data_IF_923611545813
#
_entry.id   IF_923611545813
#
_cell.length_a   1.000
_cell.length_b   1.000
_cell.length_c   1.000
_cell.angle_alpha   90.00
_cell.angle_beta   90.00
_cell.angle_gamma   90.00
#
_symmetry.space_group_name_H-M   'P 1'
#
loop_
_entity.id
_entity.type
_entity.pdbx_description
1 polymer ?
#
# COMPACT_ATOMS: atom_id res chain seq x y z
N UNK A 1 9.90 -15.70 38.46
CA UNK A 1 9.87 -15.62 36.77
C UNK A 1 9.53 -14.96 36.51
N UNK A 2 9.05 -14.33 35.52
CA UNK A 2 8.60 -13.30 34.79
C UNK A 2 6.91 -14.24 34.07
N UNK A 3 6.02 -13.24 34.41
CA UNK A 3 4.64 -14.09 33.81
C UNK A 3 4.80 -13.59 32.34
N UNK A 4 4.50 -15.14 31.73
CA UNK A 4 4.19 -15.25 29.82
C UNK A 4 3.41 -13.74 29.58
N UNK A 5 2.55 -12.83 30.46
CA UNK A 5 1.72 -11.87 30.05
C UNK A 5 2.74 -10.83 29.94
N UNK A 6 3.47 -10.41 30.58
CA UNK A 6 4.74 -9.61 30.98
C UNK A 6 6.19 -9.83 29.90
N UNK A 7 6.57 -10.95 29.41
CA UNK A 7 7.19 -11.37 28.44
C UNK A 7 6.54 -10.72 27.34
N UNK A 8 4.87 -11.28 26.97
CA UNK A 8 4.11 -10.93 25.25
C UNK A 8 4.32 -9.37 25.56
N UNK A 9 3.91 -8.84 26.90
CA UNK A 9 4.10 -7.33 27.22
C UNK A 9 5.34 -6.34 26.12
N UNK A 10 6.53 -7.64 27.34
CA UNK A 10 7.50 -5.96 26.93
C UNK A 10 7.92 -6.52 25.36
N UNK A 11 7.87 -7.51 24.61
CA UNK A 11 8.02 -7.98 23.52
C UNK A 11 7.42 -7.16 22.57
N UNK A 12 6.09 -6.60 23.02
CA UNK A 12 4.91 -5.98 21.79
C UNK A 12 5.56 -4.53 22.27
N UNK A 13 5.78 -3.55 23.19
CA UNK A 13 6.22 -2.61 23.44
C UNK A 13 7.76 -2.29 22.97
N UNK A 14 8.80 -3.62 22.47
CA UNK A 14 10.02 -2.92 22.16
C UNK A 14 9.73 -3.18 20.56
N UNK A 15 8.28 -4.14 19.68
CA UNK A 15 7.97 -4.24 18.44
C UNK A 15 7.41 -2.81 18.52
N UNK A 16 7.84 -2.02 17.63
CA UNK A 16 7.28 -0.77 16.90
C UNK A 16 6.11 -1.07 16.58
N UNK A 17 5.08 -0.20 16.14
CA UNK A 17 3.84 -0.17 15.07
C UNK A 17 3.82 -1.58 15.19
N UNK A 18 2.58 -2.18 15.44
CA UNK A 18 2.36 -3.96 15.01
C UNK A 18 1.99 -4.35 13.70
N UNK A 19 2.08 -3.01 12.82
CA UNK A 19 1.44 -3.65 11.47
C UNK A 19 2.45 -3.43 10.40
N UNK A 20 3.85 -2.13 10.64
CA UNK A 20 4.68 -2.14 9.81
C UNK A 20 6.32 -2.51 10.08
N UNK A 21 7.14 -3.14 9.90
CA UNK A 21 8.57 -3.54 10.22
C UNK A 21 9.38 -3.37 9.15
N UNK A 22 8.47 -2.71 7.71
CA UNK A 22 9.71 -2.55 6.72
C UNK A 22 8.93 -1.62 6.03
N UNK A 23 8.98 -0.41 5.67
CA UNK A 23 8.84 0.73 4.74
C UNK A 23 7.43 0.91 3.56
N UNK A 24 7.75 -0.42 2.78
CA UNK A 24 6.65 -1.19 2.35
C UNK A 24 5.50 -1.51 2.65
N UNK A 25 5.88 -1.45 4.09
CA UNK A 25 4.33 -1.88 4.94
C UNK A 25 3.24 -0.45 5.28
N UNK A 26 4.54 0.64 5.53
CA UNK A 26 3.91 1.93 5.88
C UNK A 26 3.31 2.64 4.55
N UNK A 27 4.10 2.22 3.93
CA UNK A 27 3.80 2.73 2.46
C UNK A 27 2.77 2.36 1.65
N UNK A 28 2.03 0.83 2.14
CA UNK A 28 0.98 0.40 1.22
C UNK A 28 -0.12 0.37 2.41
N UNK A 29 -0.06 0.58 3.74
CA UNK A 29 -1.00 1.19 4.77
C UNK A 29 -1.28 2.27 4.06
N UNK A 30 0.07 3.37 4.12
CA UNK A 30 -0.80 5.07 3.49
C UNK A 30 -1.57 4.67 2.23
N UNK A 31 -1.23 4.54 1.01
CA UNK A 31 -1.36 4.42 -0.12
C UNK A 31 -3.24 3.47 -0.21
N UNK A 32 -3.46 2.99 0.62
CA UNK A 32 -4.78 2.26 1.08
C UNK A 32 -5.90 3.29 1.64
N UNK A 33 -5.44 4.34 2.56
CA UNK A 33 -5.90 5.51 2.95
C UNK A 33 -6.24 6.49 1.77
N UNK A 34 -4.94 6.75 1.39
CA UNK A 34 -5.09 7.92 0.50
C UNK A 34 -5.87 7.57 -1.23
N UNK A 35 -6.29 6.40 -1.16
CA UNK A 35 -7.81 5.80 -1.87
C UNK A 35 -8.88 5.92 -1.47
N UNK A 36 -8.61 5.52 -0.22
CA UNK A 36 -10.48 5.43 0.33
C UNK A 36 -10.58 4.25 0.36
N UNK A 37 -9.40 3.24 0.53
CA UNK A 37 -9.43 1.72 0.38
C UNK A 37 -9.08 0.76 1.11
N UNK A 38 -9.16 1.56 2.81
CA UNK A 38 -8.59 0.72 4.03
C UNK A 38 -9.04 -0.93 4.17
N UNK A 39 -10.24 -1.41 3.27
CA UNK A 39 -10.63 -2.72 3.39
C UNK A 39 -9.48 -3.61 2.53
N UNK A 40 -8.73 -3.38 1.43
CA UNK A 40 -8.13 -3.70 1.12
C UNK A 40 -5.92 -3.50 0.83
N UNK A 41 -6.08 -3.23 2.24
CA UNK A 41 -4.66 -2.64 2.21
C UNK A 41 -3.49 -3.65 2.38
N UNK A 42 -3.86 -4.99 2.37
CA UNK A 42 -2.97 -6.31 2.53
C UNK A 42 -2.80 -5.87 0.80
N UNK A 43 -3.56 -5.88 0.05
CA UNK A 43 -3.37 -5.36 -1.58
C UNK A 43 -1.99 -4.55 -1.79
N UNK A 44 -2.15 -3.45 -1.20
CA UNK A 44 -1.66 -2.64 -1.71
C UNK A 44 -0.42 -2.42 -0.78
N UNK A 45 -0.04 -3.11 0.20
CA UNK A 45 1.05 -3.85 0.75
C UNK A 45 2.02 -5.13 -0.39
N UNK A 46 0.65 -5.72 -0.69
CA UNK A 46 1.84 -6.35 -1.21
C UNK A 46 2.16 -5.98 -2.51
N UNK A 47 1.23 -4.92 -3.15
CA UNK A 47 1.66 -3.98 -4.38
C UNK A 47 3.08 -3.04 -3.94
N UNK A 48 2.99 -2.35 -2.69
CA UNK A 48 4.22 -1.76 -2.62
C UNK A 48 5.44 -2.69 -2.75
N UNK A 49 5.80 -4.35 -1.87
CA UNK A 49 6.65 -5.08 -1.95
C UNK A 49 7.26 -5.49 -3.54
N UNK A 50 6.43 -5.40 -4.66
CA UNK A 50 6.35 -6.14 -5.68
C UNK A 50 6.66 -5.05 -6.63
N UNK A 51 6.05 -3.41 -6.63
CA UNK A 51 6.70 -2.94 -8.14
C UNK A 51 7.23 -1.66 -7.45
N UNK A 52 8.09 -1.18 -8.34
CA UNK A 52 8.68 0.14 -8.04
C UNK A 52 7.83 1.42 -7.64
N UNK A 53 8.40 2.28 -6.47
CA UNK A 53 7.20 3.62 -6.06
C UNK A 53 7.29 3.94 -6.80
N UNK A 54 8.12 4.60 -7.58
CA UNK A 54 7.72 5.64 -8.45
C UNK A 54 6.37 5.01 -9.50
N UNK A 55 6.28 3.74 -10.02
CA UNK A 55 4.91 3.68 -10.62
C UNK A 55 3.84 3.87 -9.44
N UNK A 56 3.86 3.25 -8.43
CA UNK A 56 2.86 3.59 -7.53
C UNK A 56 2.36 4.57 -7.05
N UNK A 57 3.28 5.68 -7.19
CA UNK A 57 2.86 7.00 -7.04
C UNK A 57 2.19 7.81 -8.49
N UNK A 58 2.88 7.59 -9.62
CA UNK A 58 1.60 7.81 -10.80
C UNK A 58 0.88 7.34 -10.92
N UNK A 59 0.81 6.22 -9.97
CA UNK A 59 -0.65 5.94 -10.73
C UNK A 59 -1.67 6.23 -9.46
N UNK A 60 -1.38 6.58 -7.97
CA UNK A 60 -1.70 7.24 -7.20
C UNK A 60 -2.28 8.65 -7.58
N UNK A 61 -1.66 9.47 -7.92
CA UNK A 61 -1.49 11.03 -8.26
C UNK A 61 -2.55 10.72 -9.17
N UNK A 62 -2.73 9.81 -10.38
CA UNK A 62 -4.04 10.27 -11.63
C UNK A 62 -5.13 9.73 -10.55
N UNK A 63 -5.17 8.52 -9.89
CA UNK A 63 -6.28 8.22 -9.60
C UNK A 63 -6.73 9.23 -8.26
N UNK A 64 -6.21 10.07 -7.49
CA UNK A 64 -6.61 11.07 -6.66
C UNK A 64 -6.64 12.39 -7.23
N UNK A 65 -6.18 13.02 -8.49
CA UNK A 65 -6.37 13.90 -9.28
C UNK A 65 -7.90 14.06 -10.28
N UNK A 66 -7.69 12.40 -10.35
CA UNK A 66 -9.10 12.28 -11.01
C UNK A 66 -10.75 12.09 -10.60
N UNK A 67 -11.52 13.59 -11.03
CA UNK A 67 -13.04 13.48 -10.96
C UNK A 67 -13.79 12.67 -10.94
N UNK A 68 -13.95 11.75 -9.57
CA UNK A 68 -15.22 10.73 -9.64
C UNK A 68 -15.98 11.39 -8.92
N UNK A 69 -17.49 10.84 -8.97
CA UNK A 69 -18.70 11.04 -8.16
C UNK A 69 -18.13 9.58 -6.76
N UNK A 70 -16.94 8.70 -6.59
CA UNK A 70 -16.83 7.65 -5.72
C UNK A 70 -15.41 7.91 -5.11
N UNK A 71 -16.18 8.27 -3.49
CA UNK A 71 -14.81 8.79 -2.56
C UNK A 71 -13.49 7.30 -2.79
N UNK A 72 -14.28 6.07 -3.31
CA UNK A 72 -13.22 4.63 -3.14
C UNK A 72 -12.67 4.92 -4.65
N UNK A 73 -11.23 5.42 -4.49
CA UNK A 73 -10.38 5.05 -5.50
C UNK A 73 -9.39 4.19 -6.02
N UNK A 74 -9.88 3.02 -5.26
CA UNK A 74 -8.78 1.83 -5.42
C UNK A 74 -9.11 1.16 -6.94
N UNK A 75 -10.12 1.04 -7.80
CA UNK A 75 -10.34 0.27 -8.68
C UNK A 75 -9.72 1.57 -9.68
N UNK A 76 -9.57 2.59 -9.99
CA UNK A 76 -8.94 3.74 -11.01
C UNK A 76 -7.60 3.82 -10.75
N UNK A 77 -7.39 3.38 -9.84
CA UNK A 77 -5.73 3.29 -9.05
C UNK A 77 -5.20 1.79 -10.18
N UNK A 78 -6.11 0.66 -9.35
CA UNK A 78 -5.47 -0.73 -10.45
C UNK A 78 -5.90 -0.76 -11.98
N UNK A 79 -6.33 -0.11 -12.48
CA UNK A 79 -7.11 0.52 -13.60
C UNK A 79 -5.37 1.19 -14.33
N UNK A 80 -4.90 2.36 -13.57
CA UNK A 80 -4.34 3.57 -14.23
C UNK A 80 -2.56 2.29 -13.79
N UNK A 81 -2.72 1.58 -13.34
CA UNK A 81 -1.69 1.11 -12.68
C UNK A 81 -0.80 -0.29 -13.71
N UNK A 82 -2.14 -0.52 -14.40
CA UNK A 82 -1.98 -2.39 -15.33
C UNK A 82 -1.84 -1.69 -16.54
N UNK A 83 -2.96 0.16 -16.80
CA UNK A 83 -1.85 0.66 -17.92
C UNK A 83 -0.78 1.01 -18.19
N UNK A 84 -0.17 1.46 -16.80
CA UNK A 84 1.14 1.99 -16.92
C UNK A 84 2.57 0.99 -16.95
N UNK A 85 1.75 -0.50 -17.07
CA UNK A 85 2.57 -1.61 -16.99
C UNK A 85 2.43 -2.23 -18.40
N UNK A 86 1.58 -2.25 -18.86
CA UNK A 86 1.11 -2.33 -20.77
C UNK A 86 2.23 -1.67 -21.53
N UNK A 87 2.22 -0.16 -20.96
CA UNK A 87 3.39 0.96 -21.60
C UNK A 87 4.50 0.41 -21.54
N UNK A 88 5.09 0.08 -20.33
CA UNK A 88 6.67 -0.33 -20.39
C UNK A 88 6.79 -1.97 -21.25
N UNK A 89 5.52 -2.74 -20.89
CA UNK A 89 5.88 -3.82 -22.07
C UNK A 89 6.12 -3.31 -23.63
N UNK A 90 5.47 -2.59 -23.87
CA UNK A 90 5.46 -1.73 -25.49
C UNK A 90 6.87 -1.07 -25.67
N UNK A 91 6.84 -0.52 -24.99
CA UNK A 91 8.20 0.27 -24.78
C UNK A 91 9.77 -0.73 -24.78
N UNK A 92 9.41 -1.95 -24.38
CA UNK A 92 10.68 -3.23 -24.44
C UNK A 92 11.02 -4.20 -25.90
N UNK A 93 9.69 -3.73 -26.42
CA UNK A 93 9.76 -4.79 -27.50
C UNK A 93 9.96 -3.65 -28.80
#
# INVERSE_FOLDING_TARGET
MKSIKQILREKMEKQGAPRAKHEFQEYGIWLSEQLHDKRHKALYIKLAKEKPRLRLEKARVFATSYNTKSVNRGRLFMWKLSELEKEKKSKSS
#
